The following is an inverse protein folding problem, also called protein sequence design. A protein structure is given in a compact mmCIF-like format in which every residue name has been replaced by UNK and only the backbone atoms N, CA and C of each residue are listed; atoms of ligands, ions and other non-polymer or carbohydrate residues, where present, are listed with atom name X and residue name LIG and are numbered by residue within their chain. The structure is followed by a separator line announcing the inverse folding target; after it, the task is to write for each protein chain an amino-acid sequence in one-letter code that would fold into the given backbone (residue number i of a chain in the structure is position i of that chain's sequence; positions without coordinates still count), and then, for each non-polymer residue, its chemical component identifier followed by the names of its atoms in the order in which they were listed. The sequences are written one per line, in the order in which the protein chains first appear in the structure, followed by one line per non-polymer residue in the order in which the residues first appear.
data_IF_085080124938
#
_entry.id   IF_085080124938
#
_cell.length_a   1.000
_cell.length_b   1.000
_cell.length_c   1.000
_cell.angle_alpha   90.00
_cell.angle_beta   90.00
_cell.angle_gamma   90.00
#
_symmetry.space_group_name_H-M   'P 1'
#
loop_
_entity.id
_entity.type
_entity.pdbx_description
1 polymer ?
#
# COMPACT_ATOMS: atom_id res chain seq x y z
N UNK A 1 27.45 65.80 -39.60
CA UNK A 1 27.52 65.82 -37.79
C UNK A 1 26.53 65.02 -37.17
N UNK A 2 26.92 63.61 -37.20
CA UNK A 2 25.79 62.12 -36.65
C UNK A 2 25.05 63.01 -35.24
N UNK A 3 24.20 62.46 -34.13
CA UNK A 3 23.55 61.38 -34.99
C UNK A 3 21.92 61.11 -34.56
N UNK A 4 21.19 60.49 -34.39
CA UNK A 4 20.27 59.67 -33.24
C UNK A 4 19.13 58.53 -33.81
N UNK A 5 19.86 57.63 -34.35
CA UNK A 5 18.62 56.69 -34.28
C UNK A 5 17.98 55.90 -33.24
N UNK A 6 17.57 56.37 -32.66
CA UNK A 6 16.91 55.14 -31.66
C UNK A 6 15.84 54.18 -31.69
N UNK A 7 16.97 52.78 -32.16
CA UNK A 7 15.90 51.88 -31.94
C UNK A 7 15.39 51.05 -31.08
N UNK A 8 14.16 51.29 -29.90
CA UNK A 8 13.56 50.84 -29.56
C UNK A 8 13.54 49.29 -29.89
N UNK A 9 14.72 48.24 -29.79
CA UNK A 9 14.07 46.79 -29.58
C UNK A 9 13.66 46.83 -28.38
N UNK A 10 12.11 46.74 -28.48
CA UNK A 10 11.58 46.38 -27.65
C UNK A 10 12.12 45.11 -27.13
N UNK A 11 13.07 44.41 -26.22
CA UNK A 11 13.79 43.01 -26.22
C UNK A 11 11.88 41.91 -25.15
N UNK A 12 11.56 41.26 -26.30
CA UNK A 12 10.53 40.47 -25.79
C UNK A 12 11.58 39.43 -24.68
N UNK A 13 11.88 39.24 -23.18
CA UNK A 13 12.11 38.53 -22.57
C UNK A 13 10.96 37.81 -22.68
N UNK A 14 11.53 36.60 -23.64
CA UNK A 14 11.04 35.18 -23.47
C UNK A 14 10.74 34.37 -22.14
N UNK A 15 9.68 34.91 -20.97
CA UNK A 15 9.67 34.55 -20.04
C UNK A 15 9.43 32.65 -19.94
N UNK A 16 10.69 32.56 -19.71
CA UNK A 16 10.55 30.95 -19.89
C UNK A 16 10.25 30.82 -18.52
N UNK A 17 9.57 29.31 -18.51
CA UNK A 17 8.72 28.70 -17.50
C UNK A 17 9.44 27.75 -16.68
N UNK A 18 9.81 27.78 -15.30
CA UNK A 18 10.51 26.87 -14.68
C UNK A 18 9.91 25.84 -14.37
N UNK A 19 10.34 24.32 -14.74
CA UNK A 19 10.07 23.16 -14.05
C UNK A 19 8.97 22.76 -13.33
N UNK A 20 9.35 23.34 -12.12
CA UNK A 20 8.81 22.92 -10.81
C UNK A 20 7.61 24.01 -11.34
N UNK A 21 6.85 25.27 -11.51
CA UNK A 21 5.95 26.02 -12.06
C UNK A 21 4.51 25.48 -11.94
N UNK A 22 4.25 24.68 -12.67
CA UNK A 22 3.09 23.99 -12.37
C UNK A 22 2.73 22.84 -11.34
N UNK A 23 3.74 22.46 -11.12
CA UNK A 23 4.20 20.78 -10.10
C UNK A 23 2.93 21.20 -8.93
N UNK A 24 2.99 22.25 -8.04
CA UNK A 24 1.77 22.34 -7.28
C UNK A 24 0.59 22.27 -7.81
N UNK A 25 0.41 22.84 -8.62
CA UNK A 25 -0.94 22.64 -9.28
C UNK A 25 -1.46 21.18 -9.92
N UNK A 26 -0.66 20.78 -10.23
CA UNK A 26 -0.54 19.22 -10.56
C UNK A 26 -1.01 18.46 -9.47
N UNK A 27 0.25 18.73 -8.76
CA UNK A 27 -0.44 17.75 -7.16
C UNK A 27 -1.42 18.22 -6.85
N UNK A 28 -2.17 19.28 -6.72
CA UNK A 28 -3.25 19.88 -6.21
C UNK A 28 -4.22 18.85 -6.86
N UNK A 29 -4.25 18.86 -8.06
CA UNK A 29 -5.24 17.80 -9.28
C UNK A 29 -5.26 16.76 -8.83
N UNK A 30 -3.96 16.34 -8.35
CA UNK A 30 -4.02 14.54 -8.50
C UNK A 30 -4.16 14.53 -6.83
N UNK A 31 -4.35 14.83 -5.96
CA UNK A 31 -4.35 14.90 -4.50
C UNK A 31 -6.01 14.71 -4.24
N UNK A 32 -6.26 13.98 -3.12
CA UNK A 32 -7.50 13.92 -2.54
C UNK A 32 -8.27 14.88 -1.86
N UNK A 33 -7.46 15.56 -1.06
CA UNK A 33 -7.77 16.70 -0.28
C UNK A 33 -6.79 17.48 -0.19
N UNK A 34 -6.88 18.87 -0.73
CA UNK A 34 -5.89 19.54 -0.34
C UNK A 34 -6.57 20.68 0.97
N UNK A 35 -5.38 20.76 2.01
CA UNK A 35 -5.67 22.16 2.75
C UNK A 35 -5.10 23.44 2.69
N UNK A 36 -5.74 24.17 2.01
CA UNK A 36 -5.63 25.55 1.32
C UNK A 36 -4.87 26.49 2.66
N UNK A 37 -4.68 25.59 4.21
CA UNK A 37 -4.29 26.76 5.25
C UNK A 37 -2.77 26.68 5.56
N UNK A 38 -2.18 25.58 5.75
CA UNK A 38 -0.74 24.41 5.61
C UNK A 38 -0.39 24.09 3.97
N UNK A 39 -1.30 23.90 2.76
CA UNK A 39 -0.88 23.37 1.91
C UNK A 39 -0.51 21.89 1.57
N UNK A 40 -0.75 21.11 2.39
CA UNK A 40 -1.06 19.74 2.87
C UNK A 40 -1.96 19.16 2.02
N UNK A 41 -1.08 17.87 1.20
CA UNK A 41 -1.98 17.53 0.07
C UNK A 41 -2.31 15.90 0.85
N UNK A 42 -3.19 15.25 0.27
CA UNK A 42 -2.69 13.65 0.97
C UNK A 42 -3.18 13.06 -0.65
N UNK A 43 -3.17 11.77 -0.06
CA UNK A 43 -3.22 10.39 -0.74
C UNK A 43 -1.74 10.26 -1.87
N UNK A 44 -1.97 8.87 -1.41
CA UNK A 44 -0.34 8.25 -1.64
C UNK A 44 0.00 8.01 -2.89
N UNK A 45 -0.76 8.54 -3.81
CA UNK A 45 -0.63 8.92 -5.51
C UNK A 45 0.36 10.15 -5.61
N UNK A 46 -0.64 11.50 -4.84
CA UNK A 46 -0.14 12.90 -5.20
C UNK A 46 1.74 12.65 -4.21
N UNK A 47 1.66 12.35 -2.95
CA UNK A 47 2.90 12.00 -2.35
C UNK A 47 3.80 11.44 -2.92
N UNK A 48 3.23 10.38 -3.74
CA UNK A 48 4.87 9.80 -4.56
C UNK A 48 4.63 10.42 -6.00
N UNK A 49 3.67 11.15 -6.53
CA UNK A 49 3.95 12.38 -7.74
C UNK A 49 5.13 13.12 -7.18
N UNK A 50 4.81 13.87 -6.52
CA UNK A 50 5.93 14.79 -5.65
C UNK A 50 7.29 14.16 -5.43
N UNK A 51 7.29 12.86 -4.58
CA UNK A 51 8.90 12.98 -4.02
C UNK A 51 9.41 12.43 -5.99
N UNK A 52 8.64 11.40 -6.75
CA UNK A 52 9.40 11.11 -7.69
C UNK A 52 9.30 12.39 -9.10
N UNK A 53 8.88 13.45 -8.99
CA UNK A 53 8.68 14.62 -10.08
C UNK A 53 9.90 15.52 -9.35
N UNK A 54 9.88 15.41 -8.05
CA UNK A 54 11.06 16.79 -7.73
C UNK A 54 12.28 15.93 -7.83
N UNK A 55 12.37 14.56 -7.50
CA UNK A 55 13.82 13.81 -7.99
C UNK A 55 14.16 14.25 -9.56
N UNK A 56 13.66 14.51 -10.52
CA UNK A 56 13.61 14.22 -11.94
C UNK A 56 13.67 15.73 -12.49
N UNK A 57 13.28 16.62 -11.43
CA UNK A 57 13.63 17.95 -11.61
C UNK A 57 14.81 18.65 -11.25
N UNK A 58 15.16 17.95 -10.00
CA UNK A 58 16.55 18.20 -9.61
C UNK A 58 17.72 17.66 -10.04
N UNK A 59 17.46 16.15 -11.28
CA UNK A 59 18.22 15.51 -11.69
C UNK A 59 18.15 16.34 -13.16
N UNK A 60 17.41 17.27 -13.64
CA UNK A 60 17.42 18.00 -14.94
C UNK A 60 18.23 19.48 -14.74
N UNK A 61 18.11 20.13 -13.43
CA UNK A 61 18.43 21.02 -12.99
C UNK A 61 20.52 20.83 -13.24
N UNK A 62 20.58 19.63 -12.30
CA UNK A 62 22.24 19.03 -12.45
C UNK A 62 22.56 19.31 -13.86
N UNK A 63 22.02 19.13 -14.31
CA UNK A 63 22.33 19.13 -16.18
C UNK A 63 21.64 20.35 -16.62
N UNK A 64 21.02 21.51 -16.26
CA UNK A 64 21.72 22.57 -16.41
C UNK A 64 20.10 22.64 -17.71
N UNK A 65 19.07 22.15 -16.88
CA UNK A 65 17.83 21.82 -17.55
C UNK A 65 16.75 22.37 -16.44
N UNK A 66 16.70 24.11 -16.83
CA UNK A 66 15.69 24.58 -15.74
C UNK A 66 14.18 24.96 -16.09
N UNK A 67 14.29 25.07 -17.37
CA UNK A 67 13.23 25.32 -18.12
C UNK A 67 12.06 24.17 -19.01
N UNK A 68 10.70 24.49 -19.26
CA UNK A 68 9.91 23.74 -19.51
C UNK A 68 10.08 24.08 -20.98
N UNK A 69 10.52 25.08 -21.34
CA UNK A 69 10.56 25.31 -23.04
C UNK A 69 12.13 24.57 -23.34
N UNK A 70 13.13 24.04 -22.34
CA UNK A 70 14.31 23.57 -22.53
C UNK A 70 13.99 22.13 -22.86
N UNK A 71 12.40 21.60 -22.72
CA UNK A 71 12.54 19.91 -22.72
C UNK A 71 11.92 19.62 -24.21
N UNK A 72 13.15 18.98 -24.42
CA UNK A 72 12.76 18.11 -25.84
C UNK A 72 13.04 16.84 -25.49
N UNK A 73 12.50 15.63 -26.61
CA UNK A 73 12.74 14.41 -26.20
C UNK A 73 14.26 13.48 -26.40
N UNK A 74 14.83 14.31 -26.61
CA UNK A 74 16.58 14.09 -26.15
C UNK A 74 16.87 14.28 -24.93
N UNK A 75 16.14 15.43 -24.47
CA UNK A 75 16.45 15.54 -22.81
C UNK A 75 15.70 14.64 -22.21
N UNK A 76 14.54 14.23 -21.76
CA UNK A 76 13.80 13.18 -21.47
C UNK A 76 14.23 12.11 -21.65
N UNK A 77 14.92 11.37 -23.35
CA UNK A 77 15.38 10.30 -23.35
C UNK A 77 16.44 10.01 -22.47
N UNK A 78 17.15 10.89 -22.09
CA UNK A 78 18.48 10.63 -20.96
C UNK A 78 18.17 10.36 -19.62
N UNK A 79 16.89 10.63 -19.65
CA UNK A 79 16.19 10.45 -18.09
C UNK A 79 15.61 8.91 -18.38
N UNK A 80 15.28 8.71 -19.43
CA UNK A 80 14.88 7.44 -19.42
C UNK A 80 16.01 6.47 -20.19
N UNK A 81 17.53 6.55 -20.28
CA UNK A 81 18.04 6.00 -20.47
C UNK A 81 18.67 6.16 -19.06
N UNK A 82 18.65 6.67 -18.14
CA UNK A 82 19.46 6.72 -16.70
C UNK A 82 18.69 5.55 -16.49
N UNK A 83 17.14 5.74 -16.05
CA UNK A 83 16.11 4.68 -15.61
C UNK A 83 16.39 3.16 -16.30
N UNK A 84 16.83 3.03 -17.27
CA UNK A 84 16.99 1.77 -18.34
C UNK A 84 18.98 1.68 -17.46
N UNK A 85 19.27 2.41 -17.32
CA UNK A 85 21.15 2.06 -16.34
C UNK A 85 20.72 1.56 -15.22
N UNK A 86 19.79 2.12 -14.47
CA UNK A 86 19.32 1.61 -13.19
C UNK A 86 18.62 0.68 -12.97
N UNK A 87 18.00 -0.01 -13.71
CA UNK A 87 17.46 -1.35 -14.37
C UNK A 87 18.91 -2.19 -14.10
N UNK A 88 19.20 -1.92 -15.12
CA UNK A 88 20.53 -2.92 -15.75
C UNK A 88 21.53 -2.92 -14.25
N UNK A 89 22.10 -2.14 -13.61
CA UNK A 89 22.42 -2.41 -12.10
C UNK A 89 21.65 -3.24 -11.19
N UNK A 90 20.45 -2.99 -10.83
CA UNK A 90 19.31 -3.96 -10.10
C UNK A 90 19.65 -5.29 -10.67
N UNK A 91 19.85 -5.49 -12.14
CA UNK A 91 19.83 -6.89 -12.59
C UNK A 91 21.17 -7.75 -12.32
N UNK A 92 22.51 -6.53 -12.36
CA UNK A 92 23.74 -7.22 -11.88
C UNK A 92 23.83 -7.67 -10.40
N UNK A 93 23.20 -6.24 -9.10
CA UNK A 93 23.04 -6.60 -8.23
C UNK A 93 21.75 -6.08 -7.80
N UNK A 94 20.92 -6.84 -6.98
CA UNK A 94 19.75 -6.57 -6.44
C UNK A 94 19.25 -5.48 -5.47
N UNK A 95 20.14 -5.48 -4.70
CA UNK A 95 20.49 -4.51 -3.77
C UNK A 95 21.02 -3.02 -4.25
N UNK A 96 21.18 -3.02 -5.40
CA UNK A 96 21.21 -1.86 -6.51
C UNK A 96 20.38 -1.31 -7.28
N UNK A 97 20.52 0.29 -7.53
CA UNK A 97 19.36 0.33 -9.26
C UNK A 97 17.85 0.20 -8.52
N UNK A 98 17.32 0.34 -9.64
CA UNK A 98 15.61 0.29 -9.65
C UNK A 98 15.27 -1.38 -10.29
N UNK A 99 14.12 -1.58 -10.05
CA UNK A 99 13.73 -2.60 -10.50
C UNK A 99 12.68 -2.06 -11.43
N UNK A 100 12.17 -3.00 -12.93
CA UNK A 100 11.78 -2.30 -14.26
C UNK A 100 10.57 -1.67 -13.87
N UNK A 101 9.70 -2.24 -12.82
CA UNK A 101 8.29 -1.86 -12.46
C UNK A 101 8.76 -0.30 -12.08
N UNK A 102 9.56 0.10 -10.88
CA UNK A 102 9.65 0.88 -10.41
C UNK A 102 10.21 1.98 -11.31
N UNK A 103 11.69 1.92 -12.09
CA UNK A 103 11.80 2.64 -13.58
C UNK A 103 10.03 2.95 -14.73
N UNK A 104 9.67 1.93 -14.84
CA UNK A 104 8.53 2.65 -15.26
C UNK A 104 7.34 3.33 -14.96
N UNK A 105 7.32 3.41 -13.24
CA UNK A 105 6.32 4.32 -12.31
C UNK A 105 6.90 5.74 -12.39
N UNK A 106 8.40 5.49 -12.30
CA UNK A 106 9.16 6.96 -12.49
C UNK A 106 9.10 7.33 -13.73
N UNK A 107 8.75 6.82 -14.68
CA UNK A 107 8.98 7.40 -16.33
C UNK A 107 6.85 7.72 -16.47
N UNK A 108 6.55 7.41 -15.80
CA UNK A 108 5.08 7.40 -16.13
C UNK A 108 4.39 8.30 -15.45
N UNK A 109 5.04 8.91 -14.20
CA UNK A 109 4.80 10.04 -13.76
C UNK A 109 5.63 11.77 -14.14
N UNK A 110 6.61 11.64 -14.72
CA UNK A 110 6.77 12.27 -15.60
C UNK A 110 5.92 12.37 -17.13
N UNK A 111 5.49 11.68 -17.28
CA UNK A 111 5.07 11.54 -18.82
C UNK A 111 3.52 12.08 -18.48
N UNK A 112 2.61 11.82 -17.02
CA UNK A 112 2.00 12.27 -16.71
C UNK A 112 2.01 13.87 -16.35
N UNK A 113 3.17 14.41 -15.40
CA UNK A 113 3.07 16.10 -15.49
C UNK A 113 3.20 16.61 -16.60
N UNK A 114 3.93 15.50 -18.06
CA UNK A 114 4.44 16.74 -18.97
C UNK A 114 3.02 16.87 -19.70
N UNK A 115 1.92 15.37 -19.40
CA UNK A 115 0.56 15.75 -20.15
C UNK A 115 -0.10 16.56 -19.44
N UNK A 116 -0.17 17.06 -18.42
CA UNK A 116 -0.78 18.38 -17.82
C UNK A 116 -0.54 19.57 -18.04
N UNK A 117 1.21 19.66 -18.42
CA UNK A 117 2.26 20.95 -19.39
C UNK A 117 1.44 20.83 -20.53
N UNK A 118 0.89 20.11 -20.93
CA UNK A 118 0.84 19.77 -22.27
C UNK A 118 -0.69 20.80 -22.32
N UNK A 119 -1.76 20.09 -21.86
CA UNK A 119 -3.15 20.43 -21.53
C UNK A 119 -3.20 21.97 -20.97
N UNK A 120 -2.49 22.50 -20.63
CA UNK A 120 -2.43 23.74 -19.61
C UNK A 120 -1.72 24.98 -20.98
N UNK A 121 -1.39 23.67 -21.87
CA UNK A 121 0.06 25.06 -22.67
C UNK A 121 0.81 25.69 -22.64
N UNK A 122 1.40 25.34 -21.36
CA UNK A 122 2.95 25.18 -20.99
C UNK A 122 3.94 24.93 -21.61
N UNK A 123 3.62 23.66 -22.40
CA UNK A 123 4.77 22.63 -23.55
C UNK A 123 3.27 22.44 -24.66
N UNK A 124 4.53 22.81 -26.30
CA UNK A 124 3.54 22.30 -27.28
C UNK A 124 2.89 20.71 -27.37
N UNK A 125 3.96 20.30 -26.90
CA UNK A 125 3.78 18.62 -26.97
C UNK A 125 4.24 18.18 -25.68
N UNK A 126 4.36 16.14 -25.36
CA UNK A 126 4.29 15.89 -24.05
C UNK A 126 6.18 14.89 -24.77
N UNK A 127 7.30 15.27 -24.78
CA UNK A 127 8.15 14.75 -25.03
C UNK A 127 8.90 13.45 -24.88
N UNK A 128 7.81 13.17 -23.46
CA UNK A 128 8.00 12.15 -22.92
C UNK A 128 7.31 10.73 -23.89
N UNK A 129 6.27 11.28 -24.52
CA UNK A 129 5.57 10.19 -25.74
C UNK A 129 6.78 10.00 -27.16
N UNK A 130 7.47 10.60 -27.39
CA UNK A 130 8.31 10.77 -28.66
C UNK A 130 8.61 9.01 -28.67
N UNK A 131 8.43 8.64 -29.66
CA UNK A 131 8.73 6.69 -29.51
C UNK A 131 10.42 6.61 -29.26
N UNK A 132 11.24 8.18 -29.66
CA UNK A 132 12.83 7.12 -29.26
C UNK A 132 12.81 7.36 -27.69
N UNK A 133 12.26 7.90 -26.88
CA UNK A 133 12.50 8.14 -25.73
C UNK A 133 11.61 6.75 -24.86
N UNK A 134 9.89 6.47 -25.09
CA UNK A 134 9.80 4.88 -25.07
C UNK A 134 10.35 3.50 -25.64
N UNK A 135 11.73 3.95 -26.50
CA UNK A 135 12.32 2.83 -27.38
C UNK A 135 13.90 3.19 -26.63
N UNK A 136 13.84 3.74 -25.29
CA UNK A 136 15.03 3.83 -24.68
C UNK A 136 14.61 3.52 -23.24
N UNK A 137 13.51 3.20 -22.85
CA UNK A 137 13.03 2.35 -21.49
C UNK A 137 13.06 1.26 -21.61
N UNK A 138 13.62 0.29 -20.94
CA UNK A 138 13.90 -1.13 -20.43
C UNK A 138 12.37 -2.24 -21.40
N UNK A 139 12.58 -3.08 -21.70
CA UNK A 139 11.18 -3.77 -21.93
C UNK A 139 9.84 -3.44 -20.47
N UNK A 140 8.61 -3.39 -20.84
CA UNK A 140 8.03 -2.93 -20.01
C UNK A 140 8.03 -4.66 -19.29
N UNK A 141 7.15 -4.35 -17.99
CA UNK A 141 7.64 -5.54 -16.90
C UNK A 141 5.97 -6.55 -17.76
N UNK A 142 6.82 -7.39 -18.01
CA UNK A 142 5.76 -8.97 -18.28
C UNK A 142 4.65 -8.81 -17.12
N UNK A 143 3.43 -7.77 -17.61
CA UNK A 143 2.48 -8.25 -16.44
C UNK A 143 2.25 -9.79 -16.42
N UNK A 144 2.86 -10.55 -16.12
CA UNK A 144 3.02 -12.38 -15.43
C UNK A 144 2.44 -12.35 -14.41
N UNK A 145 0.79 -12.31 -13.84
CA UNK A 145 0.78 -13.40 -12.69
C UNK A 145 1.90 -13.82 -11.87
N UNK A 146 2.46 -14.42 -12.62
CA UNK A 146 3.87 -15.58 -12.27
C UNK A 146 4.45 -15.01 -11.55
N UNK A 147 5.18 -13.95 -11.39
CA UNK A 147 5.76 -13.53 -10.04
C UNK A 147 5.59 -12.43 -8.86
N UNK A 148 3.87 -12.89 -9.00
CA UNK A 148 2.90 -12.42 -7.62
C UNK A 148 3.08 -13.45 -6.93
N UNK A 149 3.01 -13.43 -5.61
CA UNK A 149 3.12 -14.06 -4.71
C UNK A 149 1.28 -14.48 -4.11
N UNK A 150 0.96 -15.44 -3.96
CA UNK A 150 -0.23 -15.79 -3.34
C UNK A 150 0.52 -17.00 -1.81
N UNK A 151 -0.60 -16.70 -1.06
CA UNK A 151 -0.56 -17.65 -0.08
C UNK A 151 -1.04 -19.06 -0.45
N UNK A 152 -0.20 -20.04 -0.76
CA UNK A 152 -0.72 -21.34 -1.52
C UNK A 152 -1.00 -22.04 0.26
N UNK A 153 -2.15 -22.72 -0.32
CA UNK A 153 -2.57 -23.71 0.41
C UNK A 153 -1.68 -24.08 1.50
N UNK A 154 -0.56 -24.84 1.01
CA UNK A 154 0.35 -24.79 1.88
C UNK A 154 1.19 -24.22 2.57
N UNK A 155 1.75 -23.31 2.32
CA UNK A 155 2.33 -22.19 3.15
C UNK A 155 1.05 -21.36 3.89
N UNK A 156 -0.28 -21.17 3.61
CA UNK A 156 -1.36 -20.92 4.95
C UNK A 156 -1.28 -21.48 5.93
N UNK A 157 -1.40 -22.89 5.46
CA UNK A 157 -1.68 -24.14 7.05
C UNK A 157 -0.35 -24.15 7.64
N UNK A 158 0.93 -24.10 6.88
CA UNK A 158 2.06 -24.39 7.56
C UNK A 158 2.14 -22.77 8.99
N UNK A 159 1.90 -21.77 7.96
CA UNK A 159 1.89 -20.18 8.87
C UNK A 159 0.66 -20.59 9.90
N UNK A 160 -0.49 -20.63 9.94
CA UNK A 160 -1.47 -20.75 10.77
C UNK A 160 -1.30 -22.12 11.56
N UNK A 161 -0.71 -23.36 11.78
CA UNK A 161 -0.60 -24.44 12.30
C UNK A 161 0.30 -23.98 13.16
N UNK A 162 1.44 -22.99 12.56
CA UNK A 162 2.70 -22.53 13.53
C UNK A 162 1.86 -21.46 14.68
N UNK A 163 1.01 -20.58 14.16
CA UNK A 163 0.52 -19.63 15.16
C UNK A 163 -0.56 -19.78 16.17
N UNK A 164 -0.93 -21.16 15.63
CA UNK A 164 -2.20 -22.02 16.90
C UNK A 164 -1.25 -22.28 17.70
N UNK A 165 -0.30 -23.23 17.23
CA UNK A 165 0.77 -24.01 18.25
C UNK A 165 1.05 -23.13 19.86
N UNK A 166 1.85 -22.01 18.32
CA UNK A 166 2.57 -21.01 19.21
C UNK A 166 1.47 -20.36 20.50
N UNK A 167 0.04 -20.20 19.86
CA UNK A 167 -0.66 -19.14 20.86
C UNK A 167 -1.58 -20.42 22.38
N UNK A 168 -1.60 -21.85 21.58
CA UNK A 168 -2.12 -22.58 22.70
C UNK A 168 -0.81 -22.89 24.10
N UNK A 169 0.30 -23.05 23.33
CA UNK A 169 1.35 -23.36 24.61
C UNK A 169 1.64 -21.80 24.97
N UNK A 170 1.01 -20.70 25.15
CA UNK A 170 1.38 -19.59 25.40
C UNK A 170 -0.05 -19.29 26.35
N UNK A 171 -1.03 -19.88 25.93
CA UNK A 171 -2.17 -19.72 26.99
C UNK A 171 -1.98 -20.99 27.92
N UNK A 172 -1.80 -22.01 27.57
CA UNK A 172 -1.64 -23.06 28.81
C UNK A 172 -0.58 -22.45 29.64
N UNK A 173 0.66 -21.95 29.28
CA UNK A 173 1.88 -21.39 30.23
C UNK A 173 1.62 -20.15 30.99
N UNK A 174 0.74 -19.15 30.20
CA UNK A 174 0.34 -17.63 30.98
C UNK A 174 -0.82 -17.39 30.78
N UNK A 175 -1.78 -18.02 30.18
CA UNK A 175 -3.42 -17.73 30.43
C UNK A 175 -3.68 -16.61 29.61
N UNK A 176 -4.36 -15.42 30.05
CA UNK A 176 -4.94 -13.95 29.62
C UNK A 176 -3.00 -13.17 29.22
N UNK A 177 -2.35 -13.51 29.71
CA UNK A 177 -0.92 -12.60 29.36
C UNK A 177 -0.13 -13.19 28.28
N UNK A 178 -1.08 -13.95 27.73
CA UNK A 178 -0.69 -14.52 26.49
C UNK A 178 -1.09 -13.89 24.89
N UNK A 179 -0.77 -12.52 25.42
CA UNK A 179 -1.38 -11.32 24.67
C UNK A 179 -0.69 -11.48 22.90
N UNK A 180 0.45 -11.42 23.18
CA UNK A 180 1.08 -11.54 21.41
C UNK A 180 0.82 -12.40 20.56
N UNK A 181 1.00 -13.39 21.40
CA UNK A 181 0.33 -15.14 20.46
C UNK A 181 -0.61 -15.30 19.62
N UNK A 182 -1.79 -14.39 20.82
CA UNK A 182 -3.02 -14.66 20.67
C UNK A 182 -3.56 -13.78 19.39
N UNK A 183 -3.14 -12.39 19.21
CA UNK A 183 -2.69 -11.38 18.36
C UNK A 183 -2.44 -11.75 17.06
N UNK A 184 -1.38 -12.23 17.34
CA UNK A 184 -0.19 -13.24 15.99
C UNK A 184 -1.26 -14.23 15.28
N UNK A 185 -1.88 -15.30 16.11
CA UNK A 185 -2.72 -15.74 15.61
C UNK A 185 -4.02 -15.62 15.29
N UNK A 186 -4.89 -14.36 15.96
CA UNK A 186 -6.19 -13.83 14.91
C UNK A 186 -5.80 -12.85 13.69
N UNK A 187 -4.61 -12.48 13.67
CA UNK A 187 -4.37 -11.44 12.68
C UNK A 187 -4.27 -12.50 11.32
N UNK A 188 -3.34 -13.60 11.52
CA UNK A 188 -2.62 -14.72 10.49
C UNK A 188 -4.48 -15.22 9.98
N UNK A 189 -5.15 -15.45 11.02
CA UNK A 189 -6.78 -16.30 10.31
C UNK A 189 -7.74 -15.42 9.66
N UNK A 190 -7.57 -13.66 10.49
CA UNK A 190 -8.39 -12.44 9.39
C UNK A 190 -7.76 -12.62 7.72
N UNK A 191 -6.90 -12.58 7.72
CA UNK A 191 -5.55 -12.13 6.48
C UNK A 191 -5.69 -13.60 5.86
N UNK A 192 -5.53 -14.57 6.06
CA UNK A 192 -5.81 -15.85 5.56
C UNK A 192 -6.85 -16.23 5.02
N UNK A 193 -7.89 -15.71 5.48
CA UNK A 193 -9.45 -16.36 5.11
C UNK A 193 -10.54 -14.95 4.27
N UNK A 194 -10.37 -13.81 5.01
CA UNK A 194 -11.08 -13.14 4.71
C UNK A 194 -10.50 -12.52 3.31
N UNK A 195 -9.53 -11.95 2.68
CA UNK A 195 -9.17 -11.68 1.29
C UNK A 195 -9.41 -9.60 1.55
N UNK A 196 -9.17 -9.59 2.64
CA UNK A 196 -8.91 -8.07 3.03
C UNK A 196 -7.64 -7.26 3.24
N UNK A 197 -7.67 -6.25 1.99
CA UNK A 197 -6.45 -5.62 1.93
C UNK A 197 -5.54 -5.11 3.40
N UNK A 198 -4.51 -5.40 4.02
CA UNK A 198 -3.93 -4.82 4.54
C UNK A 198 -4.01 -3.57 5.51
N UNK A 199 -4.25 -2.99 4.15
CA UNK A 199 -4.31 -1.63 4.64
C UNK A 199 -6.46 -1.30 5.20
N UNK A 200 -6.80 -2.29 4.48
CA UNK A 200 -8.47 -2.02 5.14
C UNK A 200 -8.60 -2.52 6.95
N UNK A 201 -7.38 -3.06 7.47
CA UNK A 201 -7.68 -3.89 9.03
C UNK A 201 -6.81 -3.25 9.98
N UNK A 202 -5.92 -2.82 9.31
CA UNK A 202 -4.17 -1.82 9.85
C UNK A 202 -4.68 -1.03 10.16
N UNK A 203 -4.11 0.35 10.16
CA UNK A 203 -3.32 1.45 9.82
C UNK A 203 -2.15 1.71 8.73
N UNK A 204 -2.82 2.58 8.01
CA UNK A 204 -1.23 3.25 6.91
C UNK A 204 -1.00 4.69 7.35
N UNK A 205 0.06 4.62 7.95
CA UNK A 205 0.76 6.01 8.31
C UNK A 205 0.69 7.30 7.21
N UNK A 206 0.70 7.17 6.03
CA UNK A 206 0.78 8.04 4.51
C UNK A 206 -0.90 8.38 4.20
N UNK A 207 -1.80 7.88 5.04
CA UNK A 207 -2.98 8.20 4.83
C UNK A 207 -4.31 8.97 6.08
N UNK A 208 -4.18 10.15 6.70
CA UNK A 208 -4.93 11.03 7.22
C UNK A 208 -6.32 10.37 6.73
N UNK A 209 -6.67 9.46 6.15
CA UNK A 209 -8.53 9.47 6.55
C UNK A 209 -8.91 9.04 7.26
N UNK A 210 -9.62 9.65 7.59
CA UNK A 210 -11.23 9.15 8.67
C UNK A 210 -11.26 7.80 7.88
N UNK A 211 -11.32 6.78 9.47
CA UNK A 211 -11.62 5.60 8.86
C UNK A 211 -10.38 4.64 8.19
N UNK A 212 -9.35 4.75 7.99
CA UNK A 212 -8.33 4.03 7.83
C UNK A 212 -6.70 4.06 8.93
N UNK A 213 -7.65 4.08 9.90
CA UNK A 213 -6.56 3.76 11.33
C UNK A 213 -6.30 2.65 11.80
N UNK A 214 -6.84 1.53 10.90
CA UNK A 214 -7.28 0.11 11.71
C UNK A 214 -8.97 0.03 11.54
N UNK A 215 -9.29 -1.19 11.33
CA UNK A 215 -10.34 -1.45 11.47
C UNK A 215 -10.94 -1.49 12.82
N UNK A 216 -12.51 -1.33 13.27
CA UNK A 216 -12.54 -1.10 14.67
C UNK A 216 -13.16 -2.35 15.00
N UNK A 217 -13.39 -2.81 16.61
CA UNK A 217 -14.52 -4.18 16.89
C UNK A 217 -15.84 -3.78 16.00
N UNK A 218 -16.68 -2.61 16.54
CA UNK A 218 -17.95 -2.31 15.67
C UNK A 218 -17.40 -2.86 14.62
N UNK A 219 -16.86 -2.84 13.40
CA UNK A 219 -16.51 -2.62 12.10
C UNK A 219 -16.77 -4.55 11.61
N UNK A 220 -16.86 -5.69 12.97
CA UNK A 220 -16.67 -6.71 12.93
C UNK A 220 -18.43 -7.38 13.24
N UNK A 221 -18.85 -8.22 12.29
CA UNK A 221 -19.60 -8.84 12.90
C UNK A 221 -20.04 -10.14 12.80
N UNK A 222 -18.95 -10.85 13.71
CA UNK A 222 -19.25 -12.77 13.88
C UNK A 222 -20.24 -13.20 13.46
N UNK A 223 -21.39 -13.12 13.89
CA UNK A 223 -22.35 -13.81 13.48
C UNK A 223 -22.89 -14.08 11.85
N UNK A 224 -22.66 -12.94 11.11
CA UNK A 224 -22.74 -12.62 10.26
C UNK A 224 -21.34 -13.12 8.95
N UNK A 225 -20.62 -13.52 9.60
CA UNK A 225 -19.08 -13.88 9.38
C UNK A 225 -18.45 -12.38 8.44
N UNK A 226 -18.93 -11.37 8.81
CA UNK A 226 -18.56 -10.60 7.64
C UNK A 226 -18.00 -9.45 8.64
N UNK A 227 -17.06 -8.20 7.99
CA UNK A 227 -15.84 -7.00 8.39
C UNK A 227 -16.53 -5.59 7.42
N UNK A 228 -16.73 -4.75 7.81
CA UNK A 228 -17.43 -3.50 7.50
C UNK A 228 -15.44 -2.79 7.60
N UNK A 229 -15.29 -2.16 6.12
CA UNK A 229 -13.85 -1.73 5.57
C UNK A 229 -14.08 -0.43 4.67
N UNK A 230 -13.56 0.33 5.12
CA UNK A 230 -13.20 1.55 4.26
C UNK A 230 -12.36 1.21 2.98
N UNK A 231 -13.29 1.20 2.08
CA UNK A 231 -12.73 0.90 0.70
C UNK A 231 -11.97 1.88 -0.56
N UNK A 232 -11.21 1.51 -1.41
CA UNK A 232 -10.36 2.64 -2.26
C UNK A 232 -11.11 3.95 -2.51
N UNK A 233 -12.41 3.35 -2.96
CA UNK A 233 -13.24 3.86 -3.19
C UNK A 233 -13.64 5.31 -2.32
N UNK A 234 -13.77 5.42 -0.87
CA UNK A 234 -14.01 6.03 0.13
C UNK A 234 -15.45 5.72 0.46
N UNK A 235 -15.69 4.66 -0.10
CA UNK A 235 -16.55 3.88 0.74
C UNK A 235 -16.80 2.77 1.61
N UNK A 236 -17.75 2.32 2.68
CA UNK A 236 -17.66 1.94 3.33
C UNK A 236 -18.26 0.32 2.14
N UNK A 237 -17.50 -0.77 2.62
CA UNK A 237 -17.90 -2.09 1.68
C UNK A 237 -17.84 -3.17 2.75
N UNK A 238 -18.93 -3.87 2.63
CA UNK A 238 -18.92 -5.67 3.15
C UNK A 238 -17.68 -6.05 2.98
N UNK A 239 -16.91 -7.08 3.71
CA UNK A 239 -16.06 -7.69 3.33
C UNK A 239 -16.52 -9.28 4.05
N UNK A 240 -16.64 -10.47 3.01
CA UNK A 240 -16.61 -11.35 3.87
C UNK A 240 -15.39 -11.95 4.66
N UNK A 241 -15.73 -12.43 6.07
CA UNK A 241 -14.52 -12.79 7.08
C UNK A 241 -14.80 -14.83 6.80
N UNK A 242 -15.62 -15.54 6.55
CA UNK A 242 -15.81 -16.76 6.53
C UNK A 242 -16.03 -17.36 7.73
N UNK A 243 -16.22 -18.57 8.49
CA UNK A 243 -16.63 -18.91 9.46
C UNK A 243 -15.05 -19.33 10.28
N UNK A 244 -14.03 -19.16 9.69
CA UNK A 244 -12.66 -19.77 9.88
C UNK A 244 -12.08 -18.91 10.95
N UNK A 245 -11.85 -17.43 10.87
CA UNK A 245 -11.31 -16.83 11.84
C UNK A 245 -11.90 -16.42 13.02
N UNK A 246 -13.34 -16.61 13.01
CA UNK A 246 -14.07 -16.43 14.37
C UNK A 246 -13.24 -16.84 15.52
N UNK A 247 -13.06 -18.22 15.86
CA UNK A 247 -12.09 -18.59 16.80
C UNK A 247 -11.15 -18.20 17.74
N UNK A 248 -10.24 -17.45 16.51
CA UNK A 248 -9.18 -16.85 16.94
C UNK A 248 -9.45 -15.24 17.13
N UNK A 249 -10.59 -14.83 16.42
CA UNK A 249 -10.97 -13.42 16.92
C UNK A 249 -11.75 -13.24 18.33
N UNK A 250 -12.38 -14.82 18.62
CA UNK A 250 -13.28 -14.41 19.81
C UNK A 250 -12.27 -14.33 21.09
N UNK A 251 -11.70 -15.75 21.31
CA UNK A 251 -10.29 -15.69 22.04
C UNK A 251 -9.13 -14.70 22.38
N UNK A 252 -9.33 -13.71 20.35
CA UNK A 252 -8.33 -12.08 20.63
C UNK A 252 -9.05 -11.62 21.50
N UNK A 253 -10.75 -11.40 21.32
CA UNK A 253 -11.48 -10.22 21.78
C UNK A 253 -11.41 -10.64 23.60
N UNK A 254 -11.64 -11.44 23.58
CA UNK A 254 -11.55 -11.87 25.48
C UNK A 254 -10.31 -11.25 26.01
N UNK A 255 -9.02 -11.04 25.19
CA UNK A 255 -7.37 -11.08 26.00
C UNK A 255 -7.21 -9.58 26.02
N UNK A 256 -7.75 -9.44 24.62
CA UNK A 256 -7.58 -7.97 24.51
C UNK A 256 -8.57 -7.35 25.67
N UNK A 257 -9.92 -7.29 25.56
CA UNK A 257 -10.65 -6.86 26.49
C UNK A 257 -10.65 -5.37 26.11
N UNK A 258 -11.67 -4.95 25.21
CA UNK A 258 -11.91 -3.65 24.22
C UNK A 258 -13.07 -3.06 25.41
N UNK A 259 -12.68 -1.50 25.98
CA UNK A 259 -13.29 -0.79 26.72
C UNK A 259 -14.61 -0.33 25.99
N UNK A 260 -14.35 -0.31 24.62
CA UNK A 260 -15.78 0.05 23.49
C UNK A 260 -15.38 -0.89 22.21
N UNK A 261 -15.97 -0.20 21.34
CA UNK A 261 -16.16 -1.26 20.13
C UNK A 261 -15.18 -0.37 19.14
N UNK A 262 -14.74 1.00 19.52
CA UNK A 262 -14.26 1.40 18.71
C UNK A 262 -12.92 1.26 18.78
N UNK A 263 -12.62 0.38 19.65
CA UNK A 263 -10.46 0.09 20.16
C UNK A 263 -10.59 -0.61 17.95
N UNK A 264 -9.74 -0.73 17.75
CA UNK A 264 -9.25 -1.26 16.82
C UNK A 264 -8.53 -2.63 16.94
N UNK A 265 -9.13 -3.22 15.81
CA UNK A 265 -9.15 -5.14 16.06
C UNK A 265 -7.35 -5.58 16.59
N UNK A 266 -6.73 -4.57 16.06
CA UNK A 266 -5.30 -4.92 16.17
C UNK A 266 -4.65 -3.84 16.73
N UNK A 267 -4.32 -3.22 17.95
CA UNK A 267 -3.26 -2.03 18.60
C UNK A 267 -2.69 -2.58 18.19
N UNK A 268 -1.30 -1.41 17.99
CA UNK A 268 -0.19 -1.26 18.21
C UNK A 268 0.36 -1.44 19.55
N UNK A 269 1.37 -2.74 19.72
CA UNK A 269 2.21 -2.88 20.83
C UNK A 269 3.22 -1.72 21.33
N UNK A 270 3.72 -0.54 20.18
CA UNK A 270 4.52 0.33 20.70
C UNK A 270 4.28 0.81 21.71
N UNK A 271 4.89 1.22 22.71
CA UNK A 271 4.38 1.55 24.22
C UNK A 271 5.06 3.15 24.04
N UNK A 272 6.01 3.55 23.45
CA UNK A 272 5.98 5.20 23.32
C UNK A 272 4.68 5.52 22.13
N UNK A 273 4.45 5.39 21.57
CA UNK A 273 3.08 5.77 21.18
C UNK A 273 2.16 5.56 21.50
N UNK A 274 1.93 4.21 22.03
CA UNK A 274 0.41 4.25 23.38
C UNK A 274 0.71 5.21 24.04
N UNK A 275 1.43 5.70 24.93
CA UNK A 275 1.98 6.46 26.06
C UNK A 275 1.57 8.06 25.65
N UNK A 276 2.09 8.22 24.35
CA UNK A 276 1.98 9.56 23.80
C UNK A 276 0.13 9.89 23.15
N UNK A 277 -0.36 9.05 22.78
CA UNK A 277 -1.44 8.79 22.20
C UNK A 277 -2.70 9.36 23.26
N UNK A 278 -2.23 8.58 24.85
CA UNK A 278 -3.00 8.29 25.53
C UNK A 278 -3.22 9.61 26.33
N UNK A 279 -2.38 10.17 26.71
CA UNK A 279 -2.02 11.55 27.10
C UNK A 279 -2.42 12.63 26.27
N UNK A 280 -2.00 12.65 24.96
CA UNK A 280 -3.03 13.45 23.81
C UNK A 280 -4.39 13.46 23.98
N UNK A 281 -5.33 12.39 24.05
CA UNK A 281 -6.63 11.95 24.03
C UNK A 281 -6.93 12.35 26.04
N UNK A 282 -6.16 12.45 27.16
CA UNK A 282 -6.50 12.96 28.32
C UNK A 282 -6.37 14.40 28.35
N UNK A 283 -5.45 15.12 27.43
CA UNK A 283 -5.37 16.17 27.46
C UNK A 283 -6.84 17.32 26.43
N UNK A 284 -7.18 16.58 25.46
CA UNK A 284 -7.87 16.28 24.91
C UNK A 284 -9.39 16.55 24.93
N UNK A 285 -9.82 15.46 26.56
CA UNK A 285 -10.69 15.60 27.31
C UNK A 285 -10.80 16.69 28.81
N UNK A 286 -10.12 17.20 28.64
CA UNK A 286 -9.30 18.59 29.83
C UNK A 286 -8.90 17.74 30.66
N UNK A 287 -8.25 16.63 31.02
CA UNK A 287 -7.29 16.62 32.26
C UNK A 287 -5.76 17.38 31.78
N UNK A 288 -5.59 17.40 32.86
CA UNK A 288 -4.06 18.37 33.45
C UNK A 288 -3.44 17.31 34.11
N UNK A 289 -2.34 17.61 34.38
CA UNK A 289 -1.09 16.75 34.80
C UNK A 289 -1.54 15.11 34.23
N UNK A 290 -1.20 14.96 33.04
CA UNK A 290 -1.75 13.52 32.54
C UNK A 290 -0.08 12.38 33.03
N UNK A 291 0.62 12.59 33.46
CA UNK A 291 1.81 11.81 33.83
C UNK A 291 1.37 11.57 35.61
N UNK A 292 0.72 12.26 36.22
CA UNK A 292 0.13 11.56 37.79
C UNK A 292 -1.02 11.10 37.66
N UNK A 293 -1.71 11.20 36.71
CA UNK A 293 -3.09 10.62 36.55
C UNK A 293 -2.44 9.13 35.76
N UNK A 294 -1.31 9.30 35.03
CA UNK A 294 -0.48 7.69 34.53
C UNK A 294 0.02 6.94 35.38
N UNK A 295 0.98 7.92 36.51
CA UNK A 295 1.74 6.73 37.75
C UNK A 295 1.04 5.45 38.02
N UNK A 296 0.13 5.33 38.40
CA UNK A 296 -0.83 4.56 38.90
C UNK A 296 -0.68 3.17 38.13
N UNK A 297 -0.33 3.56 37.07
CA UNK A 297 -0.52 1.93 35.75
C UNK A 297 0.69 1.32 34.86
N UNK A 298 0.91 0.32 35.77
CA UNK A 298 1.99 -0.43 34.70
C UNK A 298 1.52 -0.67 33.37
N UNK A 299 0.44 -1.40 32.89
CA UNK A 299 0.06 -1.44 31.63
C UNK A 299 -0.57 -0.85 30.73
N UNK A 300 0.13 0.10 30.03
CA UNK A 300 -0.90 1.48 29.24
C UNK A 300 -2.49 0.83 28.78
N UNK A 301 -2.64 -0.41 28.83
CA UNK A 301 -3.91 -0.95 28.22
C UNK A 301 -5.26 -0.48 29.20
N UNK A 302 -4.56 -1.47 30.56
CA UNK A 302 -5.16 -0.91 31.74
C UNK A 302 -5.96 0.69 31.83
N UNK A 303 -4.80 1.71 31.44
CA UNK A 303 -5.11 3.13 31.33
C UNK A 303 -6.30 3.39 30.51
N UNK A 304 -5.73 2.78 28.95
CA UNK A 304 -6.55 2.78 27.99
C UNK A 304 -8.19 2.48 28.74
N UNK A 305 -8.41 1.60 29.16
CA UNK A 305 -9.78 0.86 29.47
C UNK A 305 -10.30 1.75 30.32
N UNK A 306 -9.37 2.39 31.82
CA UNK A 306 -9.92 3.01 33.19
C UNK A 306 -10.23 4.28 32.50
N UNK A 307 -9.97 5.17 31.22
CA UNK A 307 -10.42 6.20 30.74
C UNK A 307 -11.31 6.06 29.85
N UNK A 308 -11.83 5.12 28.93
CA UNK A 308 -12.63 4.80 27.94
C UNK A 308 -11.76 5.63 27.10
N UNK A 309 -10.11 5.59 26.72
CA UNK A 309 -9.66 6.30 25.45
C UNK A 309 -9.35 5.00 24.54
N UNK A 310 -9.13 5.50 23.31
CA UNK A 310 -8.90 4.10 21.86
C UNK A 310 -7.05 4.27 21.70
N UNK A 311 -6.98 2.71 21.58
CA UNK A 311 -5.63 2.66 21.37
C UNK A 311 -5.19 3.03 19.87
N UNK A 312 -4.18 3.59 19.22
CA UNK A 312 -3.65 3.63 17.77
C UNK A 312 -3.22 2.35 17.71
N UNK A 313 -3.58 1.63 16.06
CA UNK A 313 -3.81 0.62 15.59
C UNK A 313 -2.57 0.41 14.81
N UNK A 314 -2.03 -1.03 14.55
CA UNK A 314 -0.93 -1.32 14.23
C UNK A 314 -1.19 -1.27 12.83
N UNK A 315 0.52 -0.76 12.47
CA UNK A 315 1.00 -0.37 11.29
C UNK A 315 0.73 -1.20 10.02
N UNK A 316 0.30 -1.41 8.91
CA UNK A 316 0.74 -1.62 8.00
C UNK A 316 1.96 -2.48 7.86
N UNK A 317 3.06 -1.68 8.58
CA UNK A 317 4.76 -1.89 8.28
C UNK A 317 5.28 -2.71 9.75
N UNK A 318 4.19 -2.48 10.61
CA UNK A 318 4.07 -3.50 11.85
C UNK A 318 3.75 -4.86 11.36
N UNK A 319 2.48 -5.07 10.70
CA UNK A 319 2.04 -5.93 9.91
C UNK A 319 3.23 -6.93 8.97
N UNK A 320 3.66 -5.87 8.19
CA UNK A 320 4.77 -6.54 7.26
C UNK A 320 6.01 -7.26 8.12
N UNK A 321 6.72 -6.49 9.05
CA UNK A 321 7.22 -7.20 9.99
C UNK A 321 6.77 -8.32 10.53
N UNK A 322 5.77 -8.37 11.38
CA UNK A 322 5.34 -9.33 12.24
C UNK A 322 5.04 -10.76 10.93
N UNK A 323 4.59 -10.72 10.02
CA UNK A 323 4.42 -11.45 9.17
C UNK A 323 6.01 -12.03 8.44
N UNK A 324 6.76 -11.29 8.48
CA UNK A 324 8.37 -11.52 8.14
C UNK A 324 9.02 -12.96 8.95
N UNK A 325 8.72 -12.03 10.41
CA UNK A 325 9.00 -13.03 11.79
C UNK A 325 8.40 -14.09 11.44
N UNK A 326 7.11 -14.39 11.47
CA UNK A 326 6.16 -15.40 11.46
C UNK A 326 6.65 -16.64 10.27
N UNK A 327 6.94 -15.88 9.05
CA UNK A 327 7.14 -17.16 7.98
C UNK A 327 8.18 -17.74 8.07
N UNK A 328 9.39 -17.12 9.04
CA UNK A 328 10.37 -17.60 9.03
C UNK A 328 10.50 -18.26 10.24
N UNK A 329 10.10 -17.81 11.41
CA UNK A 329 10.05 -18.46 12.64
C UNK A 329 8.97 -19.91 12.34
N UNK A 330 8.16 -20.17 11.46
CA UNK A 330 7.13 -21.36 10.99
C UNK A 330 7.58 -22.04 9.81
N UNK A 331 8.88 -21.84 9.66
CA UNK A 331 9.55 -22.43 8.25
C UNK A 331 8.63 -22.57 7.03
N UNK A 332 7.99 -21.43 6.70
CA UNK A 332 7.01 -21.44 5.87
C UNK A 332 8.29 -21.64 4.21
N UNK A 333 7.95 -22.35 3.54
CA UNK A 333 8.75 -22.42 2.04
C UNK A 333 7.97 -21.45 1.46
N UNK A 334 9.09 -20.46 1.04
CA UNK A 334 9.16 -18.97 0.10
C UNK A 334 10.32 -18.59 -0.51
N UNK A 335 10.65 -20.21 -1.18
CA UNK A 335 11.66 -20.36 -1.99
C UNK A 335 11.51 -19.29 -3.64
N UNK A 336 10.35 -20.01 -4.31
CA UNK A 336 9.42 -19.33 -5.19
C UNK A 336 8.97 -17.85 -5.27
N UNK A 337 9.25 -17.03 -3.85
CA UNK A 337 8.46 -15.54 -3.73
C UNK A 337 9.94 -14.40 -3.67
N UNK A 338 9.47 -13.31 -3.88
CA UNK A 338 10.04 -12.53 -4.77
C UNK A 338 10.67 -11.41 -3.08
N UNK A 339 9.99 -11.74 -1.67
CA UNK A 339 10.03 -11.26 -1.01
C UNK A 339 10.22 -12.09 0.16
N UNK A 340 10.46 -13.68 0.13
CA UNK A 340 11.10 -14.67 0.76
C UNK A 340 10.36 -14.63 2.25
N UNK A 341 9.11 -14.24 2.54
CA UNK A 341 8.04 -13.90 2.97
C UNK A 341 6.59 -13.69 3.08
N UNK A 342 6.02 -14.35 3.56
CA UNK A 342 4.16 -14.62 3.41
C UNK A 342 3.63 -12.86 3.55
N UNK A 343 3.38 -12.22 2.13
CA UNK A 343 2.95 -10.83 2.19
C UNK A 343 1.25 -10.48 2.81
N UNK A 344 1.08 -9.10 3.59
CA UNK A 344 -0.13 -8.91 3.44
C UNK A 344 -1.12 -9.56 1.94
N UNK A 345 -0.61 -8.78 0.81
CA UNK A 345 -1.16 -8.97 -0.31
C UNK A 345 -1.04 -10.48 -0.74
N UNK A 346 -0.23 -10.93 -0.59
CA UNK A 346 -0.44 -12.45 -1.04
C UNK A 346 -1.33 -13.36 -0.20
N UNK A 347 -1.88 -12.93 1.23
CA UNK A 347 -2.72 -13.20 1.97
C UNK A 347 -4.01 -13.32 0.82
N UNK A 348 -4.72 -12.24 0.98
CA UNK A 348 -5.59 -11.53 -0.32
C UNK A 348 -5.97 -12.18 -1.18
N UNK A 349 -4.76 -12.49 -2.15
CA UNK A 349 -4.24 -12.93 -3.22
C UNK A 349 -4.97 -14.33 -3.08
N UNK A 350 -4.37 -15.26 -2.03
CA UNK A 350 -4.10 -16.57 -2.11
C UNK A 350 -5.92 -16.95 -1.69
N UNK A 351 -6.58 -16.02 -0.69
CA UNK A 351 -8.25 -16.21 0.01
C UNK A 351 -8.77 -15.93 -1.65
N UNK A 352 -8.45 -15.03 -2.70
CA UNK A 352 -9.26 -14.87 -3.83
C UNK A 352 -9.45 -16.06 -4.75
N UNK A 353 -8.02 -16.80 -5.14
CA UNK A 353 -7.34 -18.25 -5.67
C UNK A 353 -8.43 -19.18 -5.26
N UNK A 354 -8.87 -19.05 -4.17
CA UNK A 354 -9.47 -20.26 -3.91
C UNK A 354 -10.89 -20.20 -4.06
N UNK A 355 -11.37 -18.62 -4.11
CA UNK A 355 -12.60 -18.73 -4.89
C UNK A 355 -12.68 -18.86 -5.93
N UNK A 356 -11.51 -18.73 -7.11
CA UNK A 356 -11.37 -18.88 -8.14
C UNK A 356 -11.69 -19.90 -8.69
N UNK A 357 -10.57 -21.14 -8.10
CA UNK A 357 -10.83 -22.20 -8.40
C UNK A 357 -11.93 -23.02 -7.98
N UNK A 358 -12.58 -22.45 -6.90
CA UNK A 358 -13.92 -23.37 -6.30
C UNK A 358 -15.16 -23.11 -7.27
N UNK A 359 -15.43 -21.59 -7.39
CA UNK A 359 -16.43 -20.73 -7.62
C UNK A 359 -16.40 -19.97 -8.71
N UNK A 360 -15.33 -20.34 -9.28
CA UNK A 360 -15.21 -19.08 -10.45
C UNK A 360 -14.69 -17.75 -10.26
N UNK A 361 -14.63 -16.79 -11.45
CA UNK A 361 -14.28 -15.51 -11.77
C UNK A 361 -14.92 -14.26 -10.69
N UNK A 362 -16.09 -14.76 -11.43
CA UNK A 362 -17.22 -13.90 -10.45
C UNK A 362 -17.01 -13.90 -8.81
N UNK A 363 -16.92 -14.88 -8.17
CA UNK A 363 -17.06 -14.88 -6.99
C UNK A 363 -15.50 -14.06 -6.24
N UNK A 364 -14.73 -15.43 -7.17
CA UNK A 364 -13.30 -14.19 -6.78
C UNK A 364 -13.65 -12.59 -6.45
N UNK A 365 -14.11 -12.11 -8.27
CA UNK A 365 -14.21 -10.76 -7.93
C UNK A 365 -15.08 -10.08 -6.94
N UNK A 366 -16.00 -10.84 -7.14
CA UNK A 366 -17.02 -10.20 -5.86
C UNK A 366 -16.27 -10.21 -4.56
N UNK A 367 -15.92 -11.24 -4.10
CA UNK A 367 -15.34 -11.79 -2.58
C UNK A 367 -14.12 -10.49 -2.55
N UNK A 368 -13.04 -10.47 -3.25
CA UNK A 368 -12.55 -9.42 -3.64
C UNK A 368 -12.26 -8.02 -3.37
N UNK A 369 -13.76 -7.64 -4.32
CA UNK A 369 -14.29 -5.94 -4.09
C UNK A 369 -12.90 -5.45 -5.13
N UNK A 370 -12.81 -6.19 -6.61
CA UNK A 370 -12.12 -5.82 -7.77
C UNK A 370 -13.00 -4.93 -8.44
N UNK A 371 -12.98 -3.48 -8.81
CA UNK A 371 -13.62 -2.70 -9.21
C UNK A 371 -14.00 -2.63 -11.01
N UNK A 372 -12.66 -3.54 -11.33
CA UNK A 372 -12.59 -4.26 -12.65
C UNK A 372 -12.52 -5.10 -12.87
N UNK A 373 -13.41 -6.06 -13.83
CA UNK A 373 -13.29 -7.24 -13.70
C UNK A 373 -12.20 -7.93 -14.79
N UNK A 374 -11.29 -6.84 -15.40
CA UNK A 374 -10.02 -7.35 -15.96
C UNK A 374 -8.96 -7.58 -14.59
N UNK A 375 -9.06 -6.67 -13.69
CA UNK A 375 -7.90 -7.08 -12.80
C UNK A 375 -8.29 -8.51 -12.00
N UNK A 376 -9.07 -9.13 -11.97
CA UNK A 376 -9.52 -10.69 -11.77
C UNK A 376 -9.12 -11.66 -12.95
N UNK A 377 -9.51 -11.40 -14.15
CA UNK A 377 -8.57 -11.77 -15.70
C UNK A 377 -7.38 -12.03 -15.58
N UNK A 378 -6.97 -11.19 -15.48
CA UNK A 378 -5.32 -10.68 -15.56
C UNK A 378 -4.57 -11.57 -14.11
N UNK A 379 -4.72 -11.43 -13.33
CA UNK A 379 -4.51 -12.51 -11.74
C UNK A 379 -4.60 -13.58 -12.10
N UNK A 380 -5.55 -14.21 -12.64
CA UNK A 380 -5.58 -15.45 -12.61
C UNK A 380 -5.60 -16.54 -13.52
N UNK A 381 -5.41 -15.46 -14.78
CA UNK A 381 -4.81 -16.27 -16.54
C UNK A 381 -4.07 -17.23 -16.36
N UNK A 382 -2.89 -17.26 -15.62
CA UNK A 382 -2.72 -18.51 -15.67
C UNK A 382 -2.78 -19.98 -15.28
N UNK A 383 -4.19 -19.87 -14.23
CA UNK A 383 -5.07 -20.65 -13.52
C UNK A 383 -5.77 -21.04 -14.60
N UNK A 384 -6.42 -20.32 -15.54
CA UNK A 384 -7.30 -20.24 -16.49
C UNK A 384 -6.32 -20.81 -17.54
N UNK A 385 -5.39 -20.68 -17.90
CA UNK A 385 -4.49 -21.35 -19.13
C UNK A 385 -4.29 -23.31 -18.91
N UNK A 386 -3.99 -23.22 -17.32
CA UNK A 386 -3.57 -24.57 -16.76
C UNK A 386 -4.61 -25.41 -16.66
N UNK A 387 -5.94 -24.98 -16.35
CA UNK A 387 -7.53 -25.52 -16.33
C UNK A 387 -7.96 -25.84 -17.49
N UNK A 388 -8.04 -25.08 -18.64
CA UNK A 388 -8.21 -25.33 -19.59
C UNK A 388 -6.80 -26.68 -20.34
N UNK A 389 -5.90 -26.69 -20.42
CA UNK A 389 -4.96 -27.24 -20.62
C UNK A 389 -5.60 -28.54 -20.49
N UNK A 390 -6.26 -28.87 -18.67
CA UNK A 390 -6.30 -30.08 -18.21
C UNK A 390 -7.57 -30.75 -18.92
N UNK A 391 -8.60 -29.79 -19.39
CA UNK A 391 -9.96 -30.32 -20.02
C UNK A 391 -9.94 -30.19 -20.92
N UNK A 392 -8.63 -29.68 -22.12
CA UNK A 392 -8.36 -29.78 -23.21
C UNK A 392 -7.63 -31.36 -23.21
N UNK A 393 -6.45 -31.72 -22.32
CA UNK A 393 -6.33 -33.37 -22.15
C UNK A 393 -7.30 -34.35 -22.41
N UNK A 394 -8.05 -34.03 -21.68
CA UNK A 394 -9.67 -34.67 -21.82
C UNK A 394 -10.98 -34.79 -22.80
N UNK A 395 -10.22 -33.63 -23.37
CA UNK A 395 -11.34 -33.38 -24.65
C UNK A 395 -10.53 -33.76 -25.44
N UNK A 396 -9.09 -34.15 -25.68
CA UNK A 396 -8.72 -34.79 -26.96
C UNK A 396 -8.04 -35.95 -26.47
N UNK A 397 -8.55 -36.34 -25.48
CA UNK A 397 -7.95 -38.49 -24.71
C UNK A 397 -8.49 -39.36 -25.79
N UNK A 398 -9.53 -38.81 -26.65
CA UNK A 398 -9.60 -39.93 -27.50
C UNK A 398 -9.52 -40.02 -28.94
N UNK A 399 -8.61 -38.51 -29.28
CA UNK A 399 -8.30 -39.15 -30.42
C UNK A 399 -6.37 -39.49 -30.49
#
# INVERSE_FOLDING_TARGET
MDPDTDGDTAGAHDEKTPLDAPLDEFLDAKAKTYDPKTGARSGAYATQLNRTLQKWIDWLDDRGVEYLEDLDSQTVGRWAQYLSRRVASHNADADSGLSRASAWTYYNHVSAYLTYCREWEFIAENPAQAAVVENAMPDRPSGGSKNQQFWSPTQRQTLLQYVDERAHNAIDERGSDAVTEVRDRALCYLLGYSGVRGAEVLSHPDTDWDGRNGAPWDALDLESATISIYGKSQEWEQAPLTDKPRPALERWHDILDPSTGEWPLFPTSHRPSLWSSLREQLEERGHNNTDELLDPYDDVMDAYRAYDCVPPALTTAGGRQLLKRLSESAGVDTSDDSKNYLTLHGARRGAGEMYYRKEGASAAQRALRHADPSTTSEMYSHIEASELSEIGSRVFDDE
#
